data_IF_123871791914
#
_entry.id   IF_123871791914
#
_cell.length_a   1.000
_cell.length_b   1.000
_cell.length_c   1.000
_cell.angle_alpha   90.00
_cell.angle_beta   90.00
_cell.angle_gamma   90.00
#
_symmetry.space_group_name_H-M   'P 1'
#
loop_
_entity.id
_entity.type
_entity.pdbx_description
1 polymer ?
#
# COMPACT_ATOMS: atom_id res chain seq x y z
N UNK A 1 3.26 16.91 -3.75
CA UNK A 1 2.41 18.32 -3.09
C UNK A 1 1.72 18.26 -2.04
N UNK A 2 2.08 18.76 -0.90
CA UNK A 2 1.27 19.50 0.47
C UNK A 2 -0.19 19.34 0.03
N UNK A 3 -1.08 18.54 0.52
CA UNK A 3 -2.21 18.68 1.29
C UNK A 3 -2.91 19.93 1.83
N UNK A 4 -3.08 21.05 1.40
CA UNK A 4 -3.05 22.20 2.42
C UNK A 4 -4.32 22.16 3.35
N UNK A 5 -3.79 22.40 4.04
CA UNK A 5 -5.08 22.12 5.26
C UNK A 5 -4.93 20.84 6.16
N UNK A 6 -4.14 20.01 7.05
CA UNK A 6 -4.00 19.22 7.52
C UNK A 6 -2.70 19.04 8.46
N UNK A 7 -2.38 19.07 9.29
CA UNK A 7 -1.04 19.14 10.11
C UNK A 7 -0.46 17.62 10.14
N UNK A 8 0.61 17.73 8.52
CA UNK A 8 1.15 16.04 8.05
C UNK A 8 1.78 16.28 9.76
N UNK A 9 1.87 14.85 10.25
CA UNK A 9 2.40 14.25 11.50
C UNK A 9 3.78 13.78 10.91
N UNK A 10 4.79 13.91 11.39
CA UNK A 10 6.18 13.15 11.08
C UNK A 10 6.35 12.54 12.19
N UNK A 11 7.24 11.52 11.41
CA UNK A 11 8.35 10.66 12.51
C UNK A 11 9.54 10.55 12.10
N UNK A 12 10.22 10.82 13.09
CA UNK A 12 11.66 10.71 13.37
C UNK A 12 12.33 9.31 13.58
N UNK A 13 13.24 8.38 12.60
CA UNK A 13 13.35 7.34 13.24
C UNK A 13 15.27 7.09 12.86
N UNK A 14 15.95 5.68 14.02
CA UNK A 14 16.86 5.51 12.95
C UNK A 14 16.53 3.87 13.04
N UNK A 15 17.35 3.82 11.49
CA UNK A 15 17.69 2.50 10.85
C UNK A 15 18.94 1.89 10.86
N UNK A 16 18.84 0.64 11.70
CA UNK A 16 20.62 0.11 11.04
C UNK A 16 20.12 -1.35 10.36
N UNK A 17 21.16 -1.53 9.27
CA UNK A 17 21.03 -2.42 8.10
C UNK A 17 21.45 -3.48 9.13
N UNK A 18 21.00 -5.22 9.19
CA UNK A 18 21.62 -5.98 10.13
C UNK A 18 22.17 -7.00 8.73
N UNK A 19 21.65 -6.18 7.14
CA UNK A 19 22.21 -6.96 5.77
C UNK A 19 22.88 -5.74 5.27
N UNK A 20 23.34 -6.26 4.23
CA UNK A 20 24.07 -5.34 3.31
C UNK A 20 22.57 -5.04 2.61
N UNK A 21 22.41 -3.74 1.52
CA UNK A 21 21.26 -3.56 0.90
C UNK A 21 21.54 -2.60 0.05
N UNK A 22 20.88 -2.82 -1.12
CA UNK A 22 20.88 -1.30 -1.83
C UNK A 22 19.08 -0.69 -1.85
N UNK A 23 18.09 -1.29 -1.12
CA UNK A 23 16.69 -0.44 -1.41
C UNK A 23 17.26 0.16 0.88
N UNK A 24 16.78 0.97 0.88
CA UNK A 24 16.78 1.18 2.24
C UNK A 24 15.19 1.27 2.66
N UNK A 25 15.26 -0.01 3.95
CA UNK A 25 13.94 0.59 4.50
C UNK A 25 13.17 2.07 5.06
N UNK A 26 12.40 2.79 4.57
CA UNK A 26 11.71 3.79 5.21
C UNK A 26 10.50 3.89 5.67
N UNK A 27 9.61 4.23 6.63
CA UNK A 27 8.22 5.22 6.80
C UNK A 27 7.73 5.64 5.93
N UNK A 28 7.23 4.80 5.16
CA UNK A 28 5.79 5.85 3.96
C UNK A 28 5.63 7.59 4.86
N UNK A 29 5.87 8.48 3.96
CA UNK A 29 6.38 8.70 2.97
C UNK A 29 7.84 9.39 3.39
N UNK A 30 8.66 8.94 3.50
CA UNK A 30 10.02 9.54 3.39
C UNK A 30 10.44 11.23 3.04
N UNK A 31 10.38 12.11 3.87
CA UNK A 31 10.66 13.28 3.45
C UNK A 31 12.48 13.51 3.17
N UNK A 32 12.90 13.08 4.11
CA UNK A 32 14.70 13.19 4.46
C UNK A 32 15.35 11.82 5.00
N UNK A 33 16.40 11.64 4.15
CA UNK A 33 17.41 10.38 4.90
C UNK A 33 18.61 11.28 5.01
N UNK A 34 19.53 11.20 5.95
CA UNK A 34 20.39 11.60 6.77
C UNK A 34 22.01 10.94 6.03
N UNK A 35 21.48 10.62 4.71
CA UNK A 35 22.89 10.32 3.79
C UNK A 35 22.84 11.03 2.48
N UNK A 36 23.59 11.59 1.58
CA UNK A 36 24.09 12.15 0.42
C UNK A 36 24.12 11.17 -0.80
N UNK A 37 24.29 9.35 -0.45
CA UNK A 37 24.61 8.29 -1.34
C UNK A 37 23.35 7.29 -1.73
N UNK A 38 22.42 8.50 -1.33
CA UNK A 38 20.98 7.65 -1.51
C UNK A 38 20.01 8.46 -2.65
N UNK A 39 19.01 7.98 -3.43
CA UNK A 39 17.96 8.53 -4.16
C UNK A 39 17.11 7.91 -3.99
N UNK A 40 16.01 9.16 -3.62
CA UNK A 40 14.38 8.58 -3.77
C UNK A 40 13.63 8.43 -5.29
N UNK A 41 13.30 7.30 -5.34
CA UNK A 41 13.13 7.06 -6.58
C UNK A 41 11.50 7.73 -6.97
N UNK A 42 10.89 7.33 -8.04
CA UNK A 42 9.56 8.09 -8.81
C UNK A 42 8.36 7.15 -8.27
N UNK A 43 8.48 5.91 -7.76
CA UNK A 43 7.86 4.90 -6.22
C UNK A 43 8.30 5.63 -4.91
N UNK A 44 9.16 6.65 -4.66
CA UNK A 44 9.16 6.67 -3.42
C UNK A 44 10.03 6.09 -2.56
N UNK A 45 10.74 4.89 -3.50
CA UNK A 45 11.81 3.51 -2.66
C UNK A 45 12.94 4.76 -2.72
N UNK A 46 13.90 4.67 -1.46
CA UNK A 46 14.82 5.18 -1.25
C UNK A 46 16.10 3.80 -1.34
N UNK A 47 16.91 4.26 -2.48
CA UNK A 47 18.32 3.31 -2.99
C UNK A 47 19.43 3.78 -2.89
N UNK A 48 20.00 3.26 -2.83
CA UNK A 48 21.75 3.57 -3.04
C UNK A 48 22.18 2.79 -4.14
N UNK A 49 22.90 3.79 -5.20
CA UNK A 49 23.79 2.90 -6.49
C UNK A 49 24.57 1.68 -5.82
N UNK A 50 25.02 1.68 -4.74
CA UNK A 50 26.20 0.40 -3.93
C UNK A 50 25.14 0.42 -3.14
N UNK A 51 25.36 -1.06 -2.78
CA UNK A 51 25.17 -1.99 -1.60
C UNK A 51 25.99 -1.33 -0.19
N UNK A 52 25.09 -0.89 0.58
CA UNK A 52 25.55 -0.62 1.82
C UNK A 52 25.54 -1.77 3.03
N UNK A 53 26.98 -1.66 3.57
CA UNK A 53 27.21 -2.90 4.25
C UNK A 53 26.57 -2.50 5.68
N UNK A 54 26.05 -4.35 5.70
CA UNK A 54 25.86 -4.36 7.38
C UNK A 54 26.36 -3.29 8.28
N UNK A 55 25.75 -3.02 9.63
CA UNK A 55 26.11 -2.34 10.77
C UNK A 55 25.75 -0.67 10.12
N UNK A 56 25.34 -0.40 8.64
CA UNK A 56 25.10 0.89 8.64
C UNK A 56 23.78 1.58 9.11
N UNK A 57 24.29 2.69 9.59
CA UNK A 57 22.96 3.75 10.54
C UNK A 57 22.74 4.61 9.28
N UNK A 58 21.37 4.85 9.63
CA UNK A 58 21.04 6.10 9.05
C UNK A 58 19.45 6.55 9.52
N UNK A 59 19.48 8.06 9.74
CA UNK A 59 18.18 8.52 10.14
C UNK A 59 17.67 8.72 9.27
N UNK A 60 16.11 8.84 9.43
CA UNK A 60 15.15 9.51 8.43
C UNK A 60 13.60 10.38 8.95
N UNK A 61 13.13 10.82 7.94
CA UNK A 61 12.04 11.76 8.91
C UNK A 61 10.76 11.44 7.28
N UNK A 62 9.91 10.69 8.21
CA UNK A 62 9.22 10.32 6.78
C UNK A 62 7.63 11.44 7.71
N UNK A 63 6.72 11.66 6.59
CA UNK A 63 4.97 12.54 6.71
C UNK A 63 4.42 11.07 7.04
N UNK A 64 3.97 10.96 7.92
CA UNK A 64 2.62 9.78 7.91
C UNK A 64 1.10 10.26 7.28
N UNK A 65 0.47 9.82 6.66
CA UNK A 65 -0.53 10.12 6.41
C UNK A 65 -1.71 10.33 7.14
N UNK A 66 -3.05 11.12 7.43
CA UNK A 66 -4.21 11.00 8.19
C UNK A 66 -4.45 9.57 8.77
N UNK A 67 -4.65 9.00 9.84
CA UNK A 67 -5.29 7.87 10.26
C UNK A 67 -6.61 7.94 10.87
N UNK A 68 -7.42 9.33 10.74
CA UNK A 68 -8.64 10.18 11.92
C UNK A 68 -9.60 9.24 10.27
N UNK A 69 -10.25 8.33 11.11
CA UNK A 69 -11.41 7.62 10.03
C UNK A 69 -12.99 8.42 8.95
N UNK A 70 -12.70 9.85 10.36
CA UNK A 70 -13.85 10.74 10.14
C UNK A 70 -13.24 12.28 8.59
N UNK A 71 -12.29 11.81 8.75
CA UNK A 71 -11.30 12.83 7.72
C UNK A 71 -11.03 12.17 6.61
N UNK A 72 -11.16 10.88 6.86
CA UNK A 72 -10.70 9.70 5.16
C UNK A 72 -12.67 9.78 4.78
N UNK A 73 -14.11 9.56 5.45
CA UNK A 73 -14.32 9.39 4.88
C UNK A 73 -14.92 10.65 4.39
N UNK A 74 -14.73 11.97 4.56
CA UNK A 74 -14.67 13.13 3.98
C UNK A 74 -14.55 13.53 2.23
N UNK A 75 -13.14 12.48 2.19
CA UNK A 75 -12.29 12.62 1.30
C UNK A 75 -12.98 12.60 0.09
N UNK A 76 -13.25 13.01 -0.97
CA UNK A 76 -13.59 13.05 -2.17
C UNK A 76 -12.98 12.45 -3.20
N UNK A 77 -13.03 12.19 -4.74
CA UNK A 77 -12.83 11.77 -6.12
C UNK A 77 -12.07 12.51 -6.96
N UNK A 78 -11.34 13.76 -6.35
CA UNK A 78 -11.00 15.09 -7.02
C UNK A 78 -9.61 14.81 -7.49
N UNK A 79 -9.03 13.45 -8.37
CA UNK A 79 -7.64 13.28 -8.25
C UNK A 79 -6.63 13.83 -9.06
N UNK A 80 -5.59 13.95 -8.83
CA UNK A 80 -4.76 15.00 -10.02
C UNK A 80 -4.87 13.62 -11.31
N UNK A 81 -4.92 14.22 -12.36
CA UNK A 81 -5.22 13.67 -13.82
C UNK A 81 -3.57 13.19 -13.84
N UNK A 82 -2.19 13.02 -13.36
CA UNK A 82 -1.52 12.11 -13.64
C UNK A 82 -1.22 10.96 -12.60
N UNK A 83 -2.16 10.89 -11.18
CA UNK A 83 -2.32 9.74 -10.36
C UNK A 83 -3.49 8.82 -10.91
N UNK A 84 -4.53 9.95 -11.27
CA UNK A 84 -6.19 8.81 -11.61
C UNK A 84 -5.43 7.76 -13.37
N UNK A 85 -4.83 8.59 -14.07
CA UNK A 85 -4.05 7.77 -15.42
C UNK A 85 -3.33 6.52 -15.31
N UNK A 86 -2.13 7.19 -14.34
CA UNK A 86 -1.47 6.20 -13.89
C UNK A 86 -1.86 4.65 -13.17
N UNK A 87 -2.91 4.91 -12.08
CA UNK A 87 -3.37 4.22 -11.02
C UNK A 87 -4.74 3.75 -11.12
N UNK A 88 -5.54 3.90 -11.98
CA UNK A 88 -6.84 3.59 -12.44
C UNK A 88 -6.98 1.91 -13.17
N UNK A 89 -6.02 2.41 -14.48
CA UNK A 89 -5.70 0.89 -15.56
C UNK A 89 -5.94 -0.38 -14.87
N UNK A 90 -6.76 -0.96 -15.31
CA UNK A 90 -6.88 -2.50 -15.08
C UNK A 90 -7.27 -3.48 -16.50
N UNK A 91 -6.99 -4.44 -16.67
CA UNK A 91 -6.88 -5.25 -17.96
C UNK A 91 -8.33 -5.81 -18.63
N UNK A 92 -8.80 -5.35 -19.35
CA UNK A 92 -10.19 -5.61 -19.79
C UNK A 92 -10.32 -6.91 -19.64
N UNK A 93 -9.94 -7.81 -19.65
CA UNK A 93 -10.52 -9.45 -19.01
C UNK A 93 -10.72 -9.36 -17.66
N UNK A 94 -9.64 -8.72 -17.02
CA UNK A 94 -9.86 -8.64 -15.33
C UNK A 94 -11.20 -7.51 -14.71
N UNK A 95 -11.22 -7.18 -16.18
CA UNK A 95 -12.30 -5.68 -15.65
C UNK A 95 -13.84 -6.14 -15.86
N UNK A 96 -13.86 -7.05 -17.07
CA UNK A 96 -15.12 -7.47 -17.35
C UNK A 96 -15.83 -8.35 -16.30
N UNK A 97 -14.75 -9.08 -15.14
CA UNK A 97 -15.75 -9.96 -14.23
C UNK A 97 -15.53 -9.14 -12.44
N UNK A 98 -14.79 -8.11 -12.72
CA UNK A 98 -14.14 -7.49 -11.33
C UNK A 98 -15.33 -6.34 -11.12
N UNK A 99 -15.02 -5.80 -12.16
CA UNK A 99 -15.80 -4.19 -12.19
C UNK A 99 -17.23 -4.50 -11.48
N UNK A 100 -18.48 -5.31 -11.99
CA UNK A 100 -19.68 -5.45 -11.78
C UNK A 100 -20.12 -6.16 -10.21
N UNK A 101 -18.94 -7.12 -10.11
CA UNK A 101 -19.06 -7.78 -8.77
C UNK A 101 -18.46 -6.44 -7.92
N UNK A 102 -17.87 -5.74 -7.60
CA UNK A 102 -17.69 -4.95 -7.22
C UNK A 102 -18.31 -3.83 -7.15
N UNK A 103 -19.24 -3.42 -8.21
CA UNK A 103 -20.16 -2.26 -8.09
C UNK A 103 -21.65 -2.86 -7.36
N UNK A 104 -21.76 -3.80 -7.21
CA UNK A 104 -22.57 -4.27 -6.01
C UNK A 104 -21.81 -4.22 -4.71
N UNK A 105 -21.18 -4.93 -4.83
CA UNK A 105 -20.59 -5.01 -3.41
C UNK A 105 -20.48 -3.72 -2.87
N UNK A 106 -20.36 -2.36 -3.41
CA UNK A 106 -19.94 -1.47 -3.00
C UNK A 106 -21.05 0.06 -3.69
N UNK A 107 -22.33 -0.51 -3.89
CA UNK A 107 -23.47 0.19 -4.12
C UNK A 107 -24.07 1.09 -3.05
N UNK A 108 -23.38 0.83 -1.56
CA UNK A 108 -24.17 1.99 -0.53
C UNK A 108 -22.84 2.28 -0.03
N UNK A 109 -21.49 2.78 -0.95
CA UNK A 109 -20.24 3.76 -0.11
C UNK A 109 -20.21 4.75 -1.08
N UNK A 110 -20.24 5.47 0.03
CA UNK A 110 -20.67 7.31 -0.45
C UNK A 110 -18.86 7.65 -0.97
N UNK A 111 -18.06 6.93 -0.05
CA UNK A 111 -17.04 7.78 -0.38
C UNK A 111 -15.58 6.87 -1.00
N UNK A 112 -14.42 7.04 -1.60
CA UNK A 112 -13.45 5.96 -1.46
C UNK A 112 -12.94 5.27 -0.42
N UNK A 113 -12.67 6.67 0.61
CA UNK A 113 -12.52 5.17 2.48
C UNK A 113 -13.81 4.02 2.51
N UNK A 114 -14.67 3.94 2.06
CA UNK A 114 -16.14 3.52 2.52
C UNK A 114 -15.79 2.27 1.58
N UNK A 115 -15.94 2.81 0.14
CA UNK A 115 -15.21 1.91 -0.71
C UNK A 115 -14.06 0.76 -0.67
N UNK A 116 -12.83 1.29 0.42
CA UNK A 116 -12.04 0.61 0.51
C UNK A 116 -12.12 -0.19 1.58
N UNK A 117 -13.15 0.47 2.50
CA UNK A 117 -12.90 -0.51 3.93
C UNK A 117 -14.38 -1.90 3.33
N UNK A 118 -15.14 -1.56 2.56
CA UNK A 118 -16.10 -2.66 2.38
C UNK A 118 -15.31 -3.69 1.59
N UNK A 119 -14.34 -3.25 0.49
CA UNK A 119 -13.65 -4.48 -0.46
C UNK A 119 -12.94 -4.67 0.71
N UNK A 120 -11.85 -4.05 1.77
CA UNK A 120 -11.23 -5.24 2.94
C UNK A 120 -12.30 -6.35 3.79
N UNK A 121 -13.34 -5.61 4.11
CA UNK A 121 -13.71 -6.22 4.99
C UNK A 121 -14.86 -7.64 4.31
N UNK A 122 -15.10 -7.41 2.74
CA UNK A 122 -15.50 -8.84 2.02
C UNK A 122 -14.46 -9.71 1.97
N UNK A 123 -13.20 -8.69 1.78
CA UNK A 123 -11.88 -9.88 1.35
C UNK A 123 -11.84 -10.80 2.68
N UNK A 124 -11.31 -10.06 3.90
CA UNK A 124 -11.19 -10.55 5.06
C UNK A 124 -12.23 -11.37 5.52
N UNK A 125 -13.52 -11.65 5.32
CA UNK A 125 -14.56 -12.44 5.86
C UNK A 125 -14.77 -13.51 4.55
N UNK A 126 -14.47 -13.22 3.20
CA UNK A 126 -14.88 -13.96 2.77
C UNK A 126 -13.26 -15.33 2.12
N UNK A 127 -12.20 -14.84 2.28
CA UNK A 127 -11.18 -15.45 1.90
C UNK A 127 -10.16 -15.99 3.15
N UNK A 128 -9.36 -16.86 3.44
CA UNK A 128 -8.56 -17.02 4.56
C UNK A 128 -7.02 -16.99 4.01
N UNK A 129 -6.40 -16.79 4.93
CA UNK A 129 -5.02 -16.27 5.04
C UNK A 129 -4.10 -17.45 5.09
N UNK A 130 -3.37 -17.95 3.77
CA UNK A 130 -2.20 -19.11 3.94
C UNK A 130 -1.71 -18.92 3.04
N UNK A 131 0.05 -18.99 3.67
CA UNK A 131 1.53 -19.30 2.73
C UNK A 131 0.84 -20.33 1.89
N UNK A 132 0.48 -21.78 2.30
CA UNK A 132 0.37 -22.90 1.23
C UNK A 132 -1.22 -23.15 0.62
N UNK A 133 -0.88 -21.90 -0.78
CA UNK A 133 -1.59 -22.32 -1.98
C UNK A 133 -0.47 -22.74 -2.94
N UNK A 134 -1.56 -22.98 -3.90
CA UNK A 134 -0.88 -23.67 -5.04
C UNK A 134 -1.17 -22.15 -5.98
N UNK A 135 -0.56 -22.14 -7.26
CA UNK A 135 0.04 -20.55 -7.88
C UNK A 135 -1.60 -21.22 -8.64
N UNK A 136 -2.08 -19.98 -9.26
CA UNK A 136 -3.28 -20.03 -10.02
C UNK A 136 -2.60 -20.52 -11.36
N UNK A 137 -3.67 -21.25 -12.51
CA UNK A 137 -3.24 -21.89 -13.71
C UNK A 137 -3.50 -20.64 -14.54
N UNK A 138 -4.03 -19.49 -14.13
CA UNK A 138 -4.06 -18.18 -15.11
C UNK A 138 -3.22 -16.71 -14.88
N UNK A 139 -3.13 -15.96 -15.54
CA UNK A 139 -2.04 -14.55 -15.41
C UNK A 139 -3.10 -13.78 -14.96
N UNK A 140 -4.36 -14.19 -14.44
CA UNK A 140 -5.32 -12.88 -13.83
C UNK A 140 -5.28 -13.72 -12.22
N UNK A 141 -4.33 -13.38 -11.62
CA UNK A 141 -4.52 -13.69 -10.27
C UNK A 141 -5.67 -12.76 -9.81
N UNK A 142 -5.70 -11.93 -9.95
CA UNK A 142 -7.56 -11.31 -9.09
C UNK A 142 -8.18 -11.70 -9.30
N UNK A 143 -9.01 -12.19 -10.21
CA UNK A 143 -10.32 -12.74 -10.69
C UNK A 143 -9.63 -14.22 -10.21
N UNK A 144 -8.66 -14.92 -10.30
CA UNK A 144 -8.77 -16.15 -9.83
C UNK A 144 -8.98 -16.23 -8.39
N UNK A 145 -8.16 -14.95 -7.41
CA UNK A 145 -8.36 -15.02 -6.34
C UNK A 145 -9.99 -14.92 -5.07
N UNK A 146 -10.66 -13.65 -6.32
CA UNK A 146 -11.96 -13.30 -5.89
C UNK A 146 -12.62 -14.75 -6.05
N UNK A 147 -13.11 -14.88 -7.12
CA UNK A 147 -14.02 -15.62 -7.86
C UNK A 147 -13.52 -17.64 -7.39
N UNK A 148 -12.28 -17.94 -7.41
CA UNK A 148 -11.90 -19.44 -7.60
C UNK A 148 -11.44 -19.78 -6.18
N UNK A 149 -10.45 -18.79 -5.41
CA UNK A 149 -9.74 -19.47 -4.32
C UNK A 149 -10.20 -19.14 -3.17
N UNK A 150 -10.85 -20.07 -1.99
CA UNK A 150 -10.41 -19.87 -0.57
C UNK A 150 -9.60 -19.43 0.09
N UNK A 151 -8.32 -19.68 0.02
CA UNK A 151 -7.25 -18.74 0.58
C UNK A 151 -6.39 -18.35 0.02
N UNK A 152 -5.25 -17.15 0.32
CA UNK A 152 -4.02 -16.77 -0.43
C UNK A 152 -3.34 -15.94 0.69
N UNK A 153 -2.52 -15.54 0.24
CA UNK A 153 -1.20 -14.80 1.30
C UNK A 153 -1.56 -13.01 0.89
N UNK A 154 -0.87 -12.54 1.03
CA UNK A 154 -0.91 -10.79 1.29
C UNK A 154 -0.74 -10.60 -0.29
N UNK A 155 -0.09 -11.21 -1.46
CA UNK A 155 0.08 -10.85 -2.30
C UNK A 155 -1.65 -10.76 -2.94
N UNK A 156 -1.90 -12.12 -2.78
CA UNK A 156 -3.34 -12.00 -3.49
C UNK A 156 -4.21 -11.46 -2.82
N UNK A 157 -4.15 -10.59 -1.43
CA UNK A 157 -5.55 -9.91 -1.21
C UNK A 157 -4.66 -8.40 -1.58
N UNK A 158 -3.48 -8.00 -1.51
CA UNK A 158 -3.31 -6.78 -1.93
C UNK A 158 -3.25 -6.55 -3.80
N UNK A 159 -3.60 -7.72 -4.25
CA UNK A 159 -3.70 -7.48 -5.92
C UNK A 159 -4.98 -7.11 -6.01
N UNK A 160 -6.07 -8.14 -5.14
CA UNK A 160 -7.01 -7.96 -5.53
C UNK A 160 -7.83 -6.70 -4.83
N UNK A 161 -7.69 -6.57 -4.13
CA UNK A 161 -7.63 -4.97 -3.14
C UNK A 161 -7.14 -4.00 -4.49
N UNK A 162 -6.17 -3.91 -5.20
CA UNK A 162 -5.47 -2.71 -6.19
C UNK A 162 -7.00 -2.86 -7.15
N UNK A 163 -7.36 -4.18 -7.28
CA UNK A 163 -7.84 -4.20 -8.90
C UNK A 163 -9.19 -3.77 -9.01
N UNK A 164 -9.70 -4.77 -7.50
CA UNK A 164 -11.04 -3.84 -7.38
C UNK A 164 -11.31 -2.61 -6.63
N UNK A 165 -10.39 -1.49 -6.03
CA UNK A 165 -10.51 -0.11 -6.19
C UNK A 165 -10.27 0.72 -7.54
N UNK A 166 -9.34 -0.01 -8.04
CA UNK A 166 -8.83 0.70 -9.79
C UNK A 166 -10.47 0.32 -10.83
N UNK A 167 -11.29 -0.80 -10.56
CA UNK A 167 -12.63 -0.83 -11.19
C UNK A 167 -13.50 -0.12 -11.05
N UNK A 168 -13.58 0.92 -9.85
CA UNK A 168 -14.43 1.86 -9.05
C UNK A 168 -13.80 3.43 -9.21
N UNK A 169 -12.69 3.81 -10.16
CA UNK A 169 -11.87 4.35 -10.28
C UNK A 169 -11.26 5.50 -9.00
N UNK A 170 -11.07 4.23 -8.05
CA UNK A 170 -10.37 4.87 -6.89
C UNK A 170 -8.63 4.54 -7.67
N UNK A 171 -7.50 5.65 -7.45
CA UNK A 171 -6.25 5.33 -7.52
C UNK A 171 -5.58 4.51 -6.85
N UNK A 172 -5.40 3.23 -6.90
CA UNK A 172 -4.45 2.26 -6.16
C UNK A 172 -3.45 1.33 -6.86
N UNK A 173 -2.37 1.57 -5.90
CA UNK A 173 -1.45 0.84 -6.18
C UNK A 173 -0.91 -0.62 -4.89
N UNK A 174 -0.31 -1.42 -5.56
CA UNK A 174 0.66 -2.56 -4.87
C UNK A 174 1.79 -1.79 -4.44
N UNK A 175 2.08 -2.52 -3.24
CA UNK A 175 3.15 -2.11 -2.13
C UNK A 175 3.57 -3.31 -1.57
N UNK A 176 4.53 -3.10 -1.72
CA UNK A 176 5.75 -4.10 -1.19
C UNK A 176 6.99 -3.41 0.04
N UNK A 177 6.65 -3.88 1.23
CA UNK A 177 8.00 -3.22 2.45
C UNK A 177 7.77 -4.35 3.24
N UNK A 178 7.65 -4.51 4.19
CA UNK A 178 7.90 -4.99 5.72
C UNK A 178 6.41 -4.17 6.71
N UNK A 179 6.34 -5.26 7.76
CA UNK A 179 5.45 -5.09 9.10
C UNK A 179 6.15 -4.67 9.65
N UNK A 180 5.56 -3.86 11.14
CA UNK A 180 6.49 -3.33 12.07
C UNK A 180 7.61 -4.30 12.76
N UNK A 181 7.43 -5.43 12.37
CA UNK A 181 8.41 -6.43 13.13
C UNK A 181 7.64 -7.04 14.65
N UNK A 182 8.88 -7.33 15.41
CA UNK A 182 9.43 -7.59 16.71
C UNK A 182 9.66 -6.18 17.57
N UNK A 183 8.88 -6.20 18.61
CA UNK A 183 9.76 -4.88 19.10
C UNK A 183 10.48 -5.44 20.24
N UNK A 184 11.70 -5.06 20.26
CA UNK A 184 12.18 -5.71 21.11
C UNK A 184 13.33 -4.79 21.95
N UNK A 185 12.66 -3.68 22.22
CA UNK A 185 12.74 -2.48 23.56
C UNK A 185 11.61 -1.34 23.53
N UNK A 186 12.17 -0.26 23.86
CA UNK A 186 11.30 0.62 24.19
C UNK A 186 11.61 1.55 22.83
N UNK A 187 10.69 1.75 21.87
CA UNK A 187 10.60 2.31 20.57
C UNK A 187 11.74 1.83 19.97
N UNK A 188 11.89 0.54 19.96
CA UNK A 188 13.00 -0.28 19.15
C UNK A 188 12.22 -1.39 18.87
N UNK A 189 12.69 -2.10 17.08
CA UNK A 189 12.03 -3.09 16.75
C UNK A 189 12.69 -3.31 15.58
N UNK A 190 12.93 -5.10 15.71
CA UNK A 190 13.85 -5.39 14.97
C UNK A 190 12.74 -5.98 13.73
N UNK A 191 12.96 -5.71 12.07
CA UNK A 191 12.44 -6.10 11.23
C UNK A 191 13.36 -7.43 10.46
N UNK A 192 12.92 -8.57 10.10
CA UNK A 192 13.64 -9.50 9.36
C UNK A 192 12.57 -9.89 8.30
N UNK A 193 13.02 -10.77 7.08
CA UNK A 193 13.33 -11.28 6.25
C UNK A 193 11.30 -11.73 6.05
N UNK A 194 11.01 -12.43 7.25
CA UNK A 194 9.69 -12.86 7.37
C UNK A 194 8.41 -12.01 8.04
N UNK A 195 9.00 -10.33 7.96
CA UNK A 195 8.29 -9.56 8.16
C UNK A 195 7.79 -9.07 7.08
N UNK A 196 8.36 -9.77 5.89
CA UNK A 196 8.38 -8.94 4.23
C UNK A 196 6.25 -9.07 3.91
N UNK A 197 6.30 -8.11 3.34
CA UNK A 197 4.55 -8.02 3.29
C UNK A 197 3.68 -7.23 1.70
N UNK A 198 3.01 -7.53 1.31
CA UNK A 198 2.34 -6.95 0.65
C UNK A 198 1.00 -6.41 0.57
N UNK A 199 0.94 -4.96 0.56
CA UNK A 199 -1.01 -4.26 0.52
C UNK A 199 -1.11 -3.40 -0.28
N UNK A 200 -2.21 -3.12 -0.65
CA UNK A 200 -2.88 -2.13 -0.95
C UNK A 200 -2.37 -0.70 -1.00
N UNK A 201 -2.40 0.50 -1.50
CA UNK A 201 -2.53 1.98 -1.16
C UNK A 201 -3.05 2.62 -1.95
N UNK A 202 -4.12 3.18 -1.51
CA UNK A 202 -4.86 4.23 -2.51
C UNK A 202 -4.76 5.67 -2.41
N UNK A 203 -5.28 6.39 -2.97
CA UNK A 203 -5.65 7.53 -3.24
C UNK A 203 -6.85 8.56 -2.34
N UNK A 204 -6.85 9.29 -1.18
CA UNK A 204 -7.72 9.56 -0.82
C UNK A 204 -7.28 11.47 -0.88
N UNK A 205 -8.43 12.72 -1.37
CA UNK A 205 -7.88 14.03 -1.21
C UNK A 205 -8.88 14.28 -0.41
N UNK A 206 -8.42 14.89 1.09
CA UNK A 206 -9.13 15.77 1.48
C UNK A 206 -10.14 16.93 0.74
N UNK A 207 -11.35 17.04 0.95
CA UNK A 207 -12.03 17.64 0.29
C UNK A 207 -11.31 19.24 0.94
N UNK A 208 -10.75 20.41 -0.11
CA UNK A 208 -10.80 21.85 0.72
C UNK A 208 -12.25 22.00 1.23
N UNK A 209 -12.26 22.07 2.57
CA UNK A 209 -13.86 23.09 2.56
C UNK A 209 -13.32 24.15 2.78
#
# INVERSE_FOLDING_TARGET
MAVDGMADSTVDYEVQLAKSATSLPTVWRPKSVSRDDVMVTEYGAVTSERPLPAGTTYSATSVTPPDDPEVLRTSGRDYPADIESRYTGVPASTSAQVGPFTDRLTEDSDSPYQTAATIEQWLEANKNYSLNVSQPPEDDVASEFIFQMDKGYCEYFATSMVVMLRSQDIPARYVVGYSTGERTGQNQYTVRGMNAHAWSRCTSRASAG
#
